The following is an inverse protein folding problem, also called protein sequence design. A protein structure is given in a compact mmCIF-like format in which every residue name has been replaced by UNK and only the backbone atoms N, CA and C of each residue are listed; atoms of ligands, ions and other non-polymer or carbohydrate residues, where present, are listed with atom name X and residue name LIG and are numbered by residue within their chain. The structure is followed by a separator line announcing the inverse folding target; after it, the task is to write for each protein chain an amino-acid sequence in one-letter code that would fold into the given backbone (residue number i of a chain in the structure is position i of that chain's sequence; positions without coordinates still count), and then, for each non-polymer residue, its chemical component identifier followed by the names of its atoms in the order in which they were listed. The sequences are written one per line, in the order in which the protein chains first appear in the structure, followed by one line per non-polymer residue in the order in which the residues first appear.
data_IF_844667558086
#
_entry.id   IF_844667558086
#
_cell.length_a   1.000
_cell.length_b   1.000
_cell.length_c   1.000
_cell.angle_alpha   90.00
_cell.angle_beta   90.00
_cell.angle_gamma   90.00
#
_symmetry.space_group_name_H-M   'P 1'
#
loop_
_entity.id
_entity.type
_entity.pdbx_description
1 polymer ?
#
# COMPACT_ATOMS: atom_id res chain seq x y z
N UNK A 1 32.30 -43.98 -2.18
CA UNK A 1 32.68 -42.93 -2.77
C UNK A 1 32.36 -41.45 -3.73
N UNK A 2 31.70 -42.34 -4.51
CA UNK A 2 30.71 -41.19 -5.45
C UNK A 2 29.76 -40.04 -5.02
N UNK A 3 28.74 -41.31 -4.45
CA UNK A 3 27.38 -41.55 -3.64
C UNK A 3 27.88 -40.33 -2.68
N UNK A 4 28.91 -40.64 -1.18
CA UNK A 4 29.36 -39.81 -0.56
C UNK A 4 29.86 -38.26 -0.96
N UNK A 5 29.87 -38.22 -2.18
CA UNK A 5 30.70 -36.77 -2.93
C UNK A 5 29.27 -36.16 -2.98
N UNK A 6 28.38 -36.96 -3.74
CA UNK A 6 27.17 -36.06 -4.32
C UNK A 6 26.34 -35.84 -2.70
N UNK A 7 26.24 -36.71 -1.63
CA UNK A 7 25.45 -36.39 -0.81
C UNK A 7 25.61 -34.95 -0.03
N UNK A 8 27.40 -35.04 0.12
CA UNK A 8 28.22 -33.68 0.65
C UNK A 8 27.99 -32.35 -0.39
N UNK A 9 27.97 -32.56 -1.65
CA UNK A 9 27.34 -31.22 -1.86
C UNK A 9 26.00 -30.93 -2.10
N UNK A 10 25.37 -31.73 -1.82
CA UNK A 10 23.64 -31.48 -1.55
C UNK A 10 23.33 -31.11 -0.48
N UNK A 11 23.90 -31.49 0.42
CA UNK A 11 23.93 -30.74 2.09
C UNK A 11 24.99 -29.33 1.81
N UNK A 12 25.59 -29.02 1.34
CA UNK A 12 26.49 -27.93 1.28
C UNK A 12 25.18 -26.79 0.46
N UNK A 13 24.67 -27.10 -0.92
CA UNK A 13 23.63 -26.52 -1.76
C UNK A 13 22.32 -26.15 -0.57
N UNK A 14 22.35 -27.18 0.15
CA UNK A 14 21.14 -26.71 0.58
C UNK A 14 21.13 -25.81 2.02
N UNK A 15 22.61 -26.00 2.78
CA UNK A 15 23.38 -24.76 3.88
C UNK A 15 23.61 -23.57 3.10
N UNK A 16 23.47 -23.75 1.83
CA UNK A 16 24.32 -22.37 0.89
C UNK A 16 22.74 -21.47 1.14
N UNK A 17 21.46 -22.18 0.71
CA UNK A 17 20.50 -21.96 0.52
C UNK A 17 19.68 -20.88 1.78
N UNK A 18 19.68 -22.24 2.84
CA UNK A 18 19.46 -21.40 4.36
C UNK A 18 20.31 -20.26 4.75
N UNK A 19 21.35 -20.25 4.49
CA UNK A 19 21.93 -19.11 4.99
C UNK A 19 21.56 -17.67 4.07
N UNK A 20 21.52 -17.80 3.00
CA UNK A 20 20.99 -16.62 2.00
C UNK A 20 19.16 -16.43 2.43
N UNK A 21 18.07 -17.06 3.06
CA UNK A 21 17.03 -16.62 3.99
C UNK A 21 17.21 -15.17 4.66
N UNK A 22 18.02 -15.11 5.18
CA UNK A 22 18.31 -14.28 6.59
C UNK A 22 18.31 -12.98 6.35
N UNK A 23 17.69 -12.10 4.88
CA UNK A 23 17.61 -11.08 4.33
C UNK A 23 17.46 -9.95 5.19
N UNK A 24 17.75 -9.05 6.41
CA UNK A 24 17.22 -8.21 7.34
C UNK A 24 16.91 -6.85 6.20
N UNK A 25 16.14 -6.18 5.81
CA UNK A 25 16.05 -5.33 5.47
C UNK A 25 17.17 -4.50 5.74
N UNK A 26 17.62 -3.89 4.25
CA UNK A 26 18.85 -2.73 4.16
C UNK A 26 18.05 -1.77 5.17
N UNK A 27 16.75 -0.98 5.61
CA UNK A 27 16.86 -0.19 6.09
C UNK A 27 15.27 -0.66 6.94
N UNK A 28 14.92 -0.47 8.18
CA UNK A 28 13.51 -0.38 8.92
C UNK A 28 13.20 0.91 8.96
N UNK A 29 12.32 1.58 8.65
CA UNK A 29 11.66 2.61 9.19
C UNK A 29 11.20 2.82 10.18
N UNK A 30 11.62 4.14 10.68
CA UNK A 30 11.07 4.84 11.84
C UNK A 30 9.60 5.22 12.13
N UNK A 31 9.16 5.21 11.04
CA UNK A 31 7.48 5.50 10.52
C UNK A 31 6.62 5.32 9.09
N UNK A 32 6.56 4.11 9.68
CA UNK A 32 5.74 3.04 8.33
C UNK A 32 4.16 2.98 8.15
N UNK A 33 3.74 3.60 7.47
CA UNK A 33 2.30 4.91 7.13
C UNK A 33 1.27 4.20 5.96
N UNK A 34 0.81 3.35 6.08
CA UNK A 34 0.05 2.69 4.85
C UNK A 34 -1.22 2.71 4.63
N UNK A 35 -1.90 3.48 3.84
CA UNK A 35 -3.53 4.18 3.80
C UNK A 35 -3.90 3.61 2.89
N UNK A 36 -4.68 2.77 3.06
CA UNK A 36 -6.04 2.63 1.47
C UNK A 36 -7.30 3.38 1.78
N UNK A 37 -7.47 4.56 1.05
CA UNK A 37 -8.21 5.58 0.62
C UNK A 37 -9.19 4.73 0.22
N UNK A 38 -10.53 4.93 0.96
CA UNK A 38 -11.71 4.73 0.64
C UNK A 38 -11.98 3.46 1.54
N UNK A 39 -11.14 2.84 1.51
CA UNK A 39 -11.37 1.05 2.62
C UNK A 39 -11.58 1.69 4.37
N UNK A 40 -13.03 0.99 4.09
CA UNK A 40 -13.65 0.66 6.04
C UNK A 40 -12.70 -0.44 6.82
N UNK A 41 -12.04 -1.26 5.67
CA UNK A 41 -10.95 -2.57 6.53
C UNK A 41 -9.60 -2.12 6.39
N UNK A 42 -8.96 -2.84 7.03
CA UNK A 42 -7.63 -3.36 7.01
C UNK A 42 -7.56 -4.35 6.32
N UNK A 43 -6.17 -4.15 5.36
CA UNK A 43 -5.65 -5.82 4.20
C UNK A 43 -4.61 -5.71 4.16
N UNK A 44 -4.22 -6.68 3.10
CA UNK A 44 -2.83 -6.91 2.95
C UNK A 44 -2.59 -7.52 2.14
N UNK A 45 -1.62 -6.75 1.25
CA UNK A 45 -1.47 -6.47 -0.01
C UNK A 45 -0.81 -8.09 -0.59
N UNK A 46 -0.48 -7.93 -1.73
CA UNK A 46 0.47 -9.51 -2.12
C UNK A 46 1.58 -9.80 -2.21
N UNK A 47 2.47 -8.55 -2.03
CA UNK A 47 3.41 -8.15 -1.37
C UNK A 47 4.06 -8.33 0.15
N UNK A 48 2.57 -8.86 1.06
CA UNK A 48 3.27 -8.68 2.47
C UNK A 48 2.73 -7.38 3.27
N UNK A 49 2.16 -6.57 2.22
CA UNK A 49 2.37 -4.46 3.49
C UNK A 49 0.96 -5.09 3.67
N UNK A 50 0.91 -4.08 4.66
CA UNK A 50 -0.53 -3.97 5.26
C UNK A 50 -1.01 -2.97 5.57
N UNK A 51 -2.39 -2.74 5.22
CA UNK A 51 -2.63 -1.36 4.51
C UNK A 51 -4.10 -0.94 5.61
N UNK A 52 -4.34 -0.14 6.60
CA UNK A 52 -4.78 0.40 7.04
C UNK A 52 -6.01 1.48 6.42
N UNK A 53 -7.51 1.12 6.78
CA UNK A 53 -8.39 1.62 5.88
C UNK A 53 -8.36 3.02 6.33
N UNK A 54 -8.84 3.86 5.56
CA UNK A 54 -9.07 5.56 5.90
C UNK A 54 -10.81 5.83 6.35
N UNK A 55 -11.71 4.97 6.53
CA UNK A 55 -13.03 5.32 7.06
C UNK A 55 -12.85 5.40 8.08
N UNK A 56 -13.00 6.42 9.01
CA UNK A 56 -12.57 6.92 10.72
C UNK A 56 -11.58 7.06 10.97
N UNK A 57 -10.26 6.99 9.96
CA UNK A 57 -9.00 7.06 10.52
C UNK A 57 -8.30 8.22 10.96
N UNK A 58 -7.61 8.33 12.45
CA UNK A 58 -7.02 9.25 12.92
C UNK A 58 -6.39 10.05 12.05
N UNK A 59 -6.28 9.64 10.86
CA UNK A 59 -5.20 10.43 10.17
C UNK A 59 -6.21 11.48 9.25
N UNK A 60 -7.38 11.02 8.97
CA UNK A 60 -8.24 12.09 7.77
C UNK A 60 -8.98 12.78 8.63
N UNK A 61 -10.02 14.30 8.51
CA UNK A 61 -9.51 15.13 8.84
C UNK A 61 -11.40 14.86 9.27
N UNK A 62 -11.76 15.59 10.42
CA UNK A 62 -13.12 15.46 11.00
C UNK A 62 -14.44 15.56 10.29
N UNK A 63 -14.28 16.39 9.09
CA UNK A 63 -15.31 16.82 8.46
C UNK A 63 -15.11 15.66 6.75
N UNK A 64 -14.67 14.77 6.75
CA UNK A 64 -13.98 13.93 5.43
C UNK A 64 -15.76 13.33 4.71
N UNK A 65 -16.35 13.02 5.86
CA UNK A 65 -17.83 12.10 5.41
C UNK A 65 -18.31 13.36 4.49
N UNK A 66 -18.45 14.73 4.66
CA UNK A 66 -18.96 15.60 4.31
C UNK A 66 -18.09 16.20 3.06
N UNK A 67 -16.78 15.87 2.81
CA UNK A 67 -16.24 16.29 1.82
C UNK A 67 -15.81 15.92 0.61
N UNK A 68 -15.70 14.22 1.00
CA UNK A 68 -15.16 13.67 0.29
C UNK A 68 -16.13 12.14 0.04
N UNK A 69 -15.73 11.26 -0.50
CA UNK A 69 -16.79 10.07 -0.38
C UNK A 69 -15.74 9.14 -0.83
N UNK A 70 -15.72 7.99 -0.09
CA UNK A 70 -15.32 6.19 -0.50
C UNK A 70 -16.10 5.34 -1.71
N UNK A 71 -14.97 5.23 -2.98
CA UNK A 71 -15.85 4.96 -3.15
C UNK A 71 -14.73 3.16 -4.10
N UNK A 72 -15.82 2.65 -5.01
CA UNK A 72 -15.10 1.08 -5.21
C UNK A 72 -14.75 1.07 -6.29
N UNK A 73 -13.42 0.37 -7.10
CA UNK A 73 -13.02 0.28 -8.80
C UNK A 73 -13.68 -0.36 -8.78
N UNK A 74 -14.80 -0.35 -10.15
CA UNK A 74 -15.65 -1.00 -10.83
C UNK A 74 -14.27 -2.15 -11.52
N UNK A 75 -13.60 -2.67 -11.83
CA UNK A 75 -12.65 -3.14 -12.01
C UNK A 75 -11.13 -2.75 -12.04
N UNK A 76 -10.82 -4.39 -11.94
CA UNK A 76 -8.78 -3.91 -11.70
C UNK A 76 -8.53 -5.13 -12.52
N UNK A 77 -7.84 -4.31 -13.17
CA UNK A 77 -6.35 -4.98 -14.05
C UNK A 77 -5.88 -6.37 -13.66
N UNK A 78 -5.59 -7.55 -14.20
CA UNK A 78 -5.20 -8.31 -14.10
C UNK A 78 -3.54 -8.49 -13.13
N UNK A 79 -3.01 -7.38 -13.12
CA UNK A 79 -1.54 -7.46 -12.76
C UNK A 79 -1.65 -5.97 -11.55
N UNK A 80 -3.21 -5.83 -11.16
CA UNK A 80 -3.38 -4.41 -10.22
C UNK A 80 -3.44 -5.14 -9.27
N UNK A 81 -2.75 -4.89 -7.86
CA UNK A 81 -2.81 -5.36 -6.46
C UNK A 81 -4.57 -4.96 -5.80
N UNK A 82 -5.37 -5.66 -4.90
CA UNK A 82 -6.27 -5.00 -4.66
C UNK A 82 -5.87 -4.04 -3.29
N UNK A 83 -5.21 -3.97 -2.44
CA UNK A 83 -4.69 -2.67 -1.65
C UNK A 83 -3.15 -2.57 -2.23
N UNK A 84 -3.44 -0.91 -2.53
CA UNK A 84 -4.86 0.05 -2.32
C UNK A 84 -5.40 0.45 -3.08
N UNK A 85 -5.29 -0.49 -4.40
CA UNK A 85 -6.18 -0.05 -5.37
C UNK A 85 -7.59 -0.64 -6.00
N UNK A 86 -8.05 -1.19 -5.01
CA UNK A 86 -9.37 -1.64 -5.27
C UNK A 86 -10.61 -0.35 -4.89
N UNK A 87 -10.00 0.42 -4.29
CA UNK A 87 -11.16 1.78 -3.04
C UNK A 87 -10.13 3.06 -3.97
N UNK A 88 -10.77 3.69 -3.78
CA UNK A 88 -10.26 5.55 -4.00
C UNK A 88 -11.19 6.23 -2.41
N UNK A 89 -10.38 7.35 -2.64
CA UNK A 89 -11.00 8.39 -1.77
C UNK A 89 -11.94 9.43 -2.90
N UNK A 90 -12.88 9.84 -3.29
CA UNK A 90 -13.04 11.12 -4.20
C UNK A 90 -13.19 12.24 -3.28
N UNK A 91 -12.43 13.65 -3.86
CA UNK A 91 -12.30 14.45 -2.96
C UNK A 91 -13.07 15.88 -3.35
N UNK A 92 -13.83 16.24 -3.11
CA UNK A 92 -14.82 17.41 -3.56
C UNK A 92 -14.62 18.69 -3.34
N UNK A 93 -14.00 18.78 -2.31
CA UNK A 93 -13.55 20.21 -1.57
C UNK A 93 -12.04 20.07 -0.47
N UNK A 94 -11.41 21.12 -0.65
CA UNK A 94 -9.79 21.20 -0.20
C UNK A 94 -9.72 20.62 0.71
N UNK A 95 -8.90 19.39 1.80
CA UNK A 95 -8.97 18.56 2.97
C UNK A 95 -7.11 18.32 2.97
N UNK A 96 -6.86 18.32 4.29
CA UNK A 96 -5.81 17.39 4.62
C UNK A 96 -5.63 16.01 5.34
N UNK A 97 -4.65 15.31 5.00
CA UNK A 97 -4.76 14.27 6.21
C UNK A 97 -3.43 14.90 6.97
N UNK A 98 -3.27 13.99 8.30
CA UNK A 98 -2.56 15.04 9.22
C UNK A 98 -1.44 14.02 9.39
N UNK A 99 -0.50 13.16 9.58
CA UNK A 99 0.54 11.95 10.19
C UNK A 99 1.51 12.48 10.96
N UNK A 100 1.35 12.28 12.17
CA UNK A 100 2.33 12.23 13.44
C UNK A 100 3.38 11.27 12.98
N UNK A 101 4.42 11.95 13.15
CA UNK A 101 5.63 11.08 12.63
C UNK A 101 6.84 11.79 13.41
N UNK A 102 7.79 10.91 13.59
CA UNK A 102 9.42 11.25 13.91
C UNK A 102 10.10 12.60 13.08
N UNK A 103 10.82 13.48 13.73
CA UNK A 103 11.50 14.09 13.12
C UNK A 103 12.49 13.61 11.99
N UNK A 104 12.62 14.34 10.73
CA UNK A 104 13.51 13.66 10.05
C UNK A 104 13.02 13.82 8.45
N UNK A 105 13.82 13.51 7.32
CA UNK A 105 13.17 13.34 5.82
C UNK A 105 12.49 11.57 6.04
N UNK A 106 11.40 12.07 5.25
CA UNK A 106 10.68 10.39 5.30
C UNK A 106 10.07 10.42 3.26
N UNK A 107 9.83 9.64 2.77
CA UNK A 107 9.35 8.83 1.36
C UNK A 107 7.42 9.60 1.86
N UNK A 108 7.21 10.16 1.20
CA UNK A 108 5.59 10.36 0.57
C UNK A 108 5.09 9.47 -0.70
N UNK A 109 4.41 8.71 -0.53
CA UNK A 109 4.27 7.49 -2.00
C UNK A 109 2.44 8.04 -2.04
N UNK A 110 1.86 8.94 -3.22
CA UNK A 110 0.57 8.66 -3.87
C UNK A 110 0.35 7.88 -4.06
N UNK A 111 -0.91 6.82 -4.56
CA UNK A 111 -1.02 5.60 -5.21
C UNK A 111 -2.30 6.03 -5.84
N UNK A 112 -2.25 6.38 -7.10
CA UNK A 112 -3.51 6.30 -8.21
C UNK A 112 -3.47 5.13 -9.42
N UNK A 113 -4.67 5.08 -9.00
CA UNK A 113 -5.53 4.03 -10.46
C UNK A 113 -6.29 4.72 -11.11
N UNK A 114 -6.48 5.02 -12.46
CA UNK A 114 -7.43 5.82 -13.14
C UNK A 114 -8.33 4.67 -13.76
N UNK A 115 -9.42 4.43 -13.33
CA UNK A 115 -10.20 3.59 -13.24
C UNK A 115 -11.84 3.65 -13.41
N UNK A 116 -12.46 3.29 -13.55
CA UNK A 116 -14.24 3.82 -13.11
C UNK A 116 -14.64 3.11 -12.01
N UNK A 117 -15.16 4.35 -11.19
CA UNK A 117 -15.49 3.68 -9.82
C UNK A 117 -16.88 3.80 -9.62
N UNK A 118 -17.01 2.97 -8.61
CA UNK A 118 -18.94 2.77 -8.40
C UNK A 118 -19.96 4.77 -8.16
N UNK A 119 -19.05 5.37 -7.83
CA UNK A 119 -19.42 6.73 -7.37
C UNK A 119 -19.94 7.31 -9.00
N UNK A 120 -19.67 6.85 -10.24
CA UNK A 120 -19.70 7.00 -11.36
C UNK A 120 -19.19 8.88 -11.64
N UNK A 121 -18.34 9.00 -11.66
CA UNK A 121 -17.47 9.76 -11.78
C UNK A 121 -17.02 9.67 -13.30
N UNK A 122 -16.40 10.81 -14.14
CA UNK A 122 -15.32 10.42 -14.83
C UNK A 122 -14.22 10.83 -14.72
N UNK A 123 -13.26 10.05 -14.56
CA UNK A 123 -11.60 10.20 -13.98
C UNK A 123 -11.15 11.25 -15.48
N UNK A 124 -11.55 11.08 -16.15
CA UNK A 124 -10.80 12.34 -17.36
C UNK A 124 -11.09 13.32 -16.82
N UNK A 125 -11.76 14.04 -15.81
CA UNK A 125 -12.12 15.32 -15.27
C UNK A 125 -11.74 15.24 -14.17
N UNK A 126 -10.72 14.57 -13.71
CA UNK A 126 -10.09 14.69 -12.48
C UNK A 126 -9.09 14.99 -12.20
N UNK A 127 -9.12 16.66 -12.31
CA UNK A 127 -7.66 17.41 -11.63
C UNK A 127 -7.66 18.55 -10.55
N UNK A 128 -6.49 17.98 -9.85
CA UNK A 128 -6.05 18.63 -8.67
C UNK A 128 -4.98 18.97 -8.26
N UNK A 129 -4.91 19.35 -7.39
CA UNK A 129 -2.97 19.82 -6.58
C UNK A 129 -3.15 19.14 -5.31
N UNK A 130 -1.62 18.65 -4.95
CA UNK A 130 -1.64 18.09 -3.45
C UNK A 130 -0.16 18.69 -3.27
N UNK A 131 -0.55 19.74 -1.94
CA UNK A 131 0.13 20.25 -1.15
C UNK A 131 0.64 19.71 -0.12
N UNK A 132 2.48 19.98 0.53
CA UNK A 132 2.63 19.29 1.84
C UNK A 132 3.39 20.24 2.36
#
# INVERSE_FOLDING_TARGET
MFTLLVYLCFLFNLLLVIASTGSTPPYTPTDYILISCGSSSNSTSVDGRKWDGDVGSKFSPNDMANISSAVTATELGPSVSRAPFSSARIIRSQFSYTFPVSLGKKFLRLYFYPTSYSGGLNTTESFFNVNG
#
